data_IF_561537686392
#
_entry.id   IF_561537686392
#
_cell.length_a   1.000
_cell.length_b   1.000
_cell.length_c   1.000
_cell.angle_alpha   90.00
_cell.angle_beta   90.00
_cell.angle_gamma   90.00
#
_symmetry.space_group_name_H-M   'P 1'
#
loop_
_entity.id
_entity.type
_entity.pdbx_description
1 polymer ?
#
# COMPACT_ATOMS: atom_id res chain seq x y z
N UNK A 1 -10.15 -77.31 13.02
CA UNK A 1 -10.96 -76.17 12.62
C UNK A 1 -10.74 -74.90 13.59
N UNK A 2 -10.41 -74.48 14.17
CA UNK A 2 -9.95 -73.64 14.48
C UNK A 2 -9.18 -72.70 14.24
N UNK A 3 -7.75 -72.72 13.40
CA UNK A 3 -6.83 -72.19 12.28
C UNK A 3 -7.62 -71.63 11.23
N UNK A 4 -8.41 -72.40 10.66
CA UNK A 4 -9.24 -71.69 9.33
C UNK A 4 -10.31 -70.43 9.74
N UNK A 5 -11.06 -70.30 10.88
CA UNK A 5 -11.57 -69.83 11.44
C UNK A 5 -10.89 -67.92 11.64
N UNK A 6 -9.65 -68.50 12.69
CA UNK A 6 -8.49 -67.22 12.92
C UNK A 6 -8.26 -66.35 11.70
N UNK A 7 -7.86 -67.44 10.44
CA UNK A 7 -7.33 -66.61 9.65
C UNK A 7 -8.38 -65.76 8.22
N UNK A 8 -9.66 -66.19 8.66
CA UNK A 8 -10.50 -65.53 7.73
C UNK A 8 -10.85 -64.28 8.47
N UNK A 9 -10.59 -63.95 9.79
CA UNK A 9 -10.99 -62.82 10.59
C UNK A 9 -9.65 -62.14 10.64
N UNK A 10 -8.61 -62.37 9.98
CA UNK A 10 -7.41 -61.93 10.11
C UNK A 10 -7.35 -61.22 8.90
N UNK A 11 -7.74 -61.62 7.52
CA UNK A 11 -7.81 -61.49 6.63
C UNK A 11 -8.99 -60.36 6.34
N UNK A 12 -9.82 -60.36 6.89
CA UNK A 12 -10.71 -59.51 7.02
C UNK A 12 -10.90 -58.19 8.06
N UNK A 13 -9.71 -58.38 8.80
CA UNK A 13 -9.89 -57.02 9.26
C UNK A 13 -8.40 -56.30 8.85
N UNK A 14 -7.38 -56.90 8.07
CA UNK A 14 -6.77 -56.34 7.07
C UNK A 14 -6.84 -55.56 6.07
N UNK A 15 -8.52 -56.13 5.50
CA UNK A 15 -8.81 -55.53 4.38
C UNK A 15 -9.72 -54.08 4.67
N UNK A 16 -10.23 -54.18 5.79
CA UNK A 16 -11.02 -53.26 6.78
C UNK A 16 -9.41 -51.47 6.89
N UNK A 17 -8.73 -52.36 7.30
CA UNK A 17 -7.84 -51.28 7.99
C UNK A 17 -6.82 -51.35 6.85
N UNK A 18 -6.92 -51.57 5.38
CA UNK A 18 -6.25 -51.12 4.51
C UNK A 18 -7.29 -50.20 3.66
N UNK A 19 -8.80 -50.25 3.55
CA UNK A 19 -9.25 -49.85 3.16
C UNK A 19 -9.69 -48.09 3.85
N UNK A 20 -9.06 -48.16 5.39
CA UNK A 20 -10.01 -47.02 6.08
C UNK A 20 -8.44 -46.05 5.65
N UNK A 21 -7.39 -46.86 5.72
CA UNK A 21 -5.52 -46.50 5.18
C UNK A 21 -6.18 -45.53 4.00
N UNK A 22 -6.55 -46.42 2.54
CA UNK A 22 -6.76 -45.92 1.69
C UNK A 22 -7.91 -44.28 1.33
N UNK A 23 -8.46 -44.71 2.18
CA UNK A 23 -9.62 -43.35 2.53
C UNK A 23 -8.80 -42.32 3.11
N UNK A 24 -8.07 -42.62 4.22
CA UNK A 24 -7.19 -41.54 4.52
C UNK A 24 -6.14 -40.69 4.32
N UNK A 25 -5.46 -41.68 3.10
CA UNK A 25 -4.42 -41.00 2.62
C UNK A 25 -5.20 -39.86 1.10
N UNK A 26 -6.04 -40.55 0.45
CA UNK A 26 -6.47 -39.94 -0.50
C UNK A 26 -7.38 -38.87 0.38
N UNK A 27 -7.87 -38.37 1.72
CA UNK A 27 -8.52 -37.47 2.03
C UNK A 27 -6.99 -36.00 2.48
N UNK A 28 -6.11 -36.64 2.83
CA UNK A 28 -5.18 -36.06 3.43
C UNK A 28 -4.31 -35.38 1.53
N UNK A 29 -4.22 -36.12 0.49
CA UNK A 29 -3.62 -35.52 -0.41
C UNK A 29 -4.68 -34.56 -1.06
N UNK A 30 -6.04 -34.51 -1.04
CA UNK A 30 -6.86 -33.72 -1.01
C UNK A 30 -6.60 -32.53 -0.40
N UNK A 31 -6.77 -32.65 1.00
CA UNK A 31 -6.33 -31.64 2.59
C UNK A 31 -5.49 -30.64 1.74
N UNK A 32 -4.55 -31.22 1.28
CA UNK A 32 -2.81 -30.95 1.32
C UNK A 32 -2.95 -29.96 -0.24
N UNK A 33 -3.75 -30.51 -1.57
CA UNK A 33 -4.25 -29.53 -2.58
C UNK A 33 -4.82 -28.47 -2.40
N UNK A 34 -5.47 -29.02 -1.71
CA UNK A 34 -6.56 -27.55 -1.13
C UNK A 34 -6.09 -26.48 -0.44
N UNK A 35 -4.94 -26.74 0.76
CA UNK A 35 -3.93 -25.80 1.39
C UNK A 35 -3.15 -25.19 0.51
N UNK A 36 -2.81 -25.75 -0.39
CA UNK A 36 -1.33 -25.44 -1.77
C UNK A 36 -2.50 -24.11 -2.35
N UNK A 37 -3.35 -24.46 -3.08
CA UNK A 37 -4.03 -24.21 -3.72
C UNK A 37 -4.95 -22.23 -3.19
N UNK A 38 -5.28 -22.82 -1.91
CA UNK A 38 -5.03 -21.64 -0.61
C UNK A 38 -4.10 -20.63 -0.76
N UNK A 39 -3.29 -21.27 -0.35
CA UNK A 39 -1.50 -20.70 0.03
C UNK A 39 -1.50 -19.48 -0.86
N UNK A 40 -1.35 -20.22 -2.54
CA UNK A 40 -1.26 -19.32 -3.61
C UNK A 40 -2.06 -18.57 -3.97
N UNK A 41 -3.60 -18.79 -3.78
CA UNK A 41 -4.55 -17.36 -3.61
C UNK A 41 -4.27 -16.36 -2.60
N UNK A 42 -4.06 -16.60 -1.59
CA UNK A 42 -3.87 -16.10 -0.53
C UNK A 42 -2.25 -15.01 -0.45
N UNK A 43 -1.01 -15.85 -1.10
CA UNK A 43 -0.15 -14.87 -1.51
C UNK A 43 -0.41 -14.39 -3.12
N UNK A 44 -1.45 -14.24 -3.56
CA UNK A 44 -1.59 -13.27 -4.69
C UNK A 44 -2.45 -12.41 -4.78
N UNK A 45 -3.59 -12.23 -3.60
CA UNK A 45 -4.05 -11.49 -3.11
C UNK A 45 -3.44 -10.66 -1.94
N UNK A 46 -2.37 -11.15 -1.39
CA UNK A 46 -1.58 -10.14 -0.68
C UNK A 46 -0.66 -9.60 -2.07
N UNK A 47 -0.15 -9.85 -2.71
CA UNK A 47 1.05 -9.25 -3.83
C UNK A 47 0.25 -7.97 -4.36
N UNK A 48 -1.35 -8.70 -4.68
CA UNK A 48 -1.70 -7.40 -5.40
C UNK A 48 -2.83 -6.66 -4.75
N UNK A 49 -2.82 -6.37 -3.81
CA UNK A 49 -3.97 -5.94 -2.97
C UNK A 49 -3.54 -5.50 -1.58
N UNK A 50 -2.92 -6.24 -0.97
CA UNK A 50 -2.31 -5.83 0.68
C UNK A 50 -0.67 -4.47 0.71
N UNK A 51 -0.26 -4.76 -0.05
CA UNK A 51 1.14 -4.15 -0.96
C UNK A 51 0.82 -2.93 -1.35
N UNK A 52 -0.08 -2.97 -1.83
CA UNK A 52 -0.66 -1.56 -3.20
C UNK A 52 -0.50 -0.62 -2.27
N UNK A 53 -1.81 -1.44 -1.03
CA UNK A 53 -2.28 -0.14 -0.08
C UNK A 53 -1.18 0.07 0.64
N UNK A 54 -0.44 -0.73 1.51
CA UNK A 54 0.75 -0.45 1.79
C UNK A 54 1.51 0.69 1.63
N UNK A 55 1.71 0.50 0.71
CA UNK A 55 2.89 1.53 -0.42
C UNK A 55 2.29 3.29 -0.45
N UNK A 56 0.89 2.83 -1.05
CA UNK A 56 0.14 4.31 -1.35
C UNK A 56 0.02 5.02 0.13
N UNK A 57 -0.57 3.93 1.03
CA UNK A 57 -0.52 4.65 2.85
C UNK A 57 0.90 5.25 2.99
N UNK A 58 2.11 4.65 2.61
CA UNK A 58 3.47 5.59 2.97
C UNK A 58 3.69 6.15 1.90
N UNK A 59 3.36 6.64 1.14
CA UNK A 59 3.31 7.67 0.07
C UNK A 59 2.92 9.01 0.82
N UNK A 60 1.62 8.40 0.73
CA UNK A 60 0.72 9.65 1.58
C UNK A 60 0.91 10.37 2.62
N UNK A 61 1.78 9.08 3.89
CA UNK A 61 2.13 9.72 4.85
C UNK A 61 3.47 10.51 4.92
N UNK A 62 4.66 10.24 3.87
CA UNK A 62 5.70 10.77 3.33
C UNK A 62 5.25 12.40 2.70
N UNK A 63 4.08 12.25 1.82
CA UNK A 63 3.39 13.19 1.42
C UNK A 63 3.03 14.83 2.80
N UNK A 64 2.14 13.96 3.44
CA UNK A 64 2.18 14.89 4.32
C UNK A 64 2.73 15.80 5.17
N UNK A 65 3.64 14.58 5.74
CA UNK A 65 5.09 14.90 6.46
C UNK A 65 6.12 15.81 5.93
N UNK A 66 6.02 16.07 4.77
CA UNK A 66 7.13 17.06 3.65
C UNK A 66 6.60 18.35 3.91
N UNK A 67 4.76 18.14 3.77
CA UNK A 67 3.66 19.35 3.52
C UNK A 67 4.15 19.90 5.24
N UNK A 68 3.95 19.13 6.47
CA UNK A 68 3.86 19.69 7.67
C UNK A 68 5.05 20.04 8.16
N UNK A 69 6.12 19.85 7.19
CA UNK A 69 7.87 20.32 7.71
C UNK A 69 7.67 21.78 6.88
N UNK A 70 7.40 21.64 5.76
CA UNK A 70 7.24 23.16 5.03
C UNK A 70 6.45 24.20 5.79
N UNK A 71 5.44 23.36 6.24
CA UNK A 71 4.48 25.06 6.95
C UNK A 71 5.52 25.37 8.12
N UNK A 72 5.68 23.87 8.71
CA UNK A 72 6.99 24.78 10.13
C UNK A 72 7.81 25.37 9.37
N UNK A 73 8.69 25.22 8.37
CA UNK A 73 9.90 26.33 7.51
C UNK A 73 8.97 27.90 7.24
N UNK A 74 7.84 27.91 7.39
CA UNK A 74 7.22 28.94 7.33
C UNK A 74 6.35 29.46 8.60
N UNK A 75 6.41 29.00 9.34
CA UNK A 75 5.86 29.47 10.54
C UNK A 75 6.50 29.77 11.62
N UNK A 76 8.05 29.48 11.83
CA UNK A 76 9.08 29.47 12.67
C UNK A 76 10.28 31.09 12.36
N UNK A 77 10.19 31.65 13.24
CA UNK A 77 11.47 32.56 12.31
C UNK A 77 12.74 32.08 13.83
N UNK A 78 12.67 31.24 14.45
CA UNK A 78 14.05 30.49 14.82
C UNK A 78 14.95 29.50 13.44
N UNK A 79 16.09 30.23 13.54
CA UNK A 79 17.04 29.73 12.10
C UNK A 79 17.58 27.95 12.22
N UNK A 80 17.92 27.25 13.67
CA UNK A 80 17.75 26.57 13.22
C UNK A 80 16.39 25.38 13.75
N UNK A 81 15.69 25.98 13.96
CA UNK A 81 14.55 25.34 13.74
C UNK A 81 13.94 24.78 11.87
N UNK A 82 14.08 26.17 11.19
CA UNK A 82 14.32 26.37 10.02
C UNK A 82 15.38 25.13 9.16
N UNK A 83 16.15 25.67 9.37
CA UNK A 83 17.43 24.26 9.11
C UNK A 83 16.65 22.72 9.69
N UNK A 84 16.63 22.63 10.27
CA UNK A 84 15.82 20.87 10.98
C UNK A 84 14.51 20.84 9.74
N UNK A 85 13.93 21.65 9.79
CA UNK A 85 12.30 21.61 8.94
C UNK A 85 12.39 21.42 7.98
N UNK A 86 13.77 22.31 7.12
CA UNK A 86 14.50 21.88 5.73
C UNK A 86 14.87 20.55 5.46
N UNK A 87 15.20 20.42 6.51
CA UNK A 87 16.30 18.68 6.14
C UNK A 87 15.51 17.89 6.19
N UNK A 88 14.54 17.99 7.28
CA UNK A 88 13.26 17.13 6.72
C UNK A 88 12.02 17.13 6.26
N UNK A 89 11.94 17.98 5.30
CA UNK A 89 10.97 18.31 4.40
C UNK A 89 11.83 17.12 3.25
N UNK A 90 13.06 17.91 2.81
CA UNK A 90 13.83 17.30 1.95
C UNK A 90 13.44 15.53 2.12
N UNK A 91 14.72 14.91 3.20
CA UNK A 91 13.62 13.56 3.99
C UNK A 91 12.63 12.97 2.78
N UNK A 92 11.59 13.57 3.45
CA UNK A 92 10.48 13.52 2.91
C UNK A 92 10.16 13.09 2.12
N UNK A 93 10.33 14.32 0.87
CA UNK A 93 10.05 14.42 -0.30
C UNK A 93 10.62 13.12 -1.26
N UNK A 94 12.15 13.06 -0.56
CA UNK A 94 12.92 11.75 -0.79
C UNK A 94 12.42 10.77 -0.99
N UNK A 95 11.50 10.62 0.36
CA UNK A 95 10.93 9.22 0.45
C UNK A 95 9.38 8.99 0.34
N UNK A 96 8.91 9.52 -0.16
CA UNK A 96 7.85 9.99 -1.19
C UNK A 96 7.70 9.68 -2.75
N UNK A 97 9.09 10.41 -2.87
CA UNK A 97 9.19 9.98 -4.72
C UNK A 97 9.81 8.19 -4.95
N UNK A 98 10.66 8.00 -3.46
CA UNK A 98 11.16 6.48 -3.28
C UNK A 98 9.61 5.60 -3.45
N UNK A 99 8.66 5.96 -2.80
CA UNK A 99 7.64 5.07 -2.52
C UNK A 99 6.58 4.96 -3.44
N UNK A 100 6.48 6.36 -4.46
CA UNK A 100 5.84 6.43 -5.80
C UNK A 100 6.68 5.79 -6.87
N UNK A 101 8.05 5.49 -6.64
CA UNK A 101 8.44 4.35 -7.59
C UNK A 101 7.98 2.79 -7.65
N UNK A 102 7.86 2.42 -6.21
CA UNK A 102 7.50 1.39 -5.75
C UNK A 102 6.47 1.41 -6.14
N UNK A 103 5.03 1.96 -6.44
CA UNK A 103 3.79 2.18 -6.01
C UNK A 103 4.13 1.98 -7.86
N UNK A 104 4.25 2.61 -8.54
CA UNK A 104 4.67 2.16 -10.32
C UNK A 104 4.46 0.62 -10.72
N UNK A 105 5.54 0.37 -9.95
CA UNK A 105 5.97 -1.20 -10.09
C UNK A 105 4.84 -2.14 -9.82
N UNK A 106 4.32 -1.82 -8.64
CA UNK A 106 3.24 -2.68 -8.21
C UNK A 106 1.86 -2.78 -8.90
N UNK A 107 1.84 -1.77 -9.42
CA UNK A 107 0.28 -1.19 -9.61
C UNK A 107 0.01 -1.99 -11.12
N UNK A 108 -0.67 -2.96 -11.20
CA UNK A 108 -1.17 -3.98 -12.20
C UNK A 108 -2.43 -3.79 -13.36
N UNK A 109 -3.40 -3.06 -12.47
CA UNK A 109 -4.54 -2.48 -13.08
C UNK A 109 -4.03 -1.27 -13.96
N UNK A 110 -5.31 -1.40 -15.10
CA UNK A 110 -5.85 0.01 -15.76
C UNK A 110 -6.09 1.07 -14.78
N UNK A 111 -7.26 0.42 -14.20
CA UNK A 111 -8.15 1.78 -12.97
C UNK A 111 -6.75 2.55 -12.19
N UNK A 112 -6.12 1.56 -11.79
CA UNK A 112 -4.98 2.32 -10.53
C UNK A 112 -4.24 2.62 -11.36
N UNK A 113 -3.75 2.57 -12.46
CA UNK A 113 -2.65 3.38 -13.37
C UNK A 113 -3.45 4.80 -13.85
N UNK A 114 -4.25 4.97 -13.86
CA UNK A 114 -5.20 6.07 -14.60
C UNK A 114 -5.03 7.11 -13.52
N UNK A 115 -5.26 6.65 -11.92
CA UNK A 115 -5.20 7.21 -10.63
C UNK A 115 -4.31 7.46 -10.39
N UNK A 116 -3.16 6.67 -10.81
CA UNK A 116 -1.47 7.31 -10.04
C UNK A 116 -1.22 8.15 -11.44
N UNK A 117 -1.22 8.01 -12.31
CA UNK A 117 -1.04 9.04 -13.61
C UNK A 117 -1.65 10.38 -13.11
N UNK A 118 -3.21 10.58 -13.05
CA UNK A 118 -3.64 11.79 -12.25
C UNK A 118 -2.67 12.53 -11.58
N UNK A 119 -2.61 11.81 -10.25
CA UNK A 119 -1.55 11.87 -8.75
C UNK A 119 -0.38 12.19 -9.62
N UNK A 120 0.44 11.88 -10.86
CA UNK A 120 1.41 12.51 -11.11
C UNK A 120 1.20 13.86 -11.83
N UNK A 121 0.20 13.92 -12.69
CA UNK A 121 0.26 15.06 -13.64
C UNK A 121 -0.06 16.31 -12.56
N UNK A 122 -0.75 16.17 -11.43
CA UNK A 122 -0.83 17.53 -10.11
C UNK A 122 0.73 17.83 -9.22
N UNK A 123 1.21 16.64 -9.05
CA UNK A 123 2.56 16.13 -8.09
C UNK A 123 3.16 17.60 -9.47
N UNK A 124 3.44 17.65 -10.35
CA UNK A 124 4.18 18.44 -10.74
C UNK A 124 4.45 19.88 -10.53
N UNK A 125 3.13 20.70 -10.74
CA UNK A 125 3.33 21.68 -10.58
C UNK A 125 2.85 22.25 -8.71
N UNK A 126 2.57 21.07 -8.08
CA UNK A 126 2.55 20.82 -6.53
C UNK A 126 4.27 21.48 -5.95
N UNK A 127 4.86 20.45 -6.90
CA UNK A 127 6.57 20.69 -6.00
C UNK A 127 7.63 21.54 -6.99
N UNK A 128 6.65 22.39 -7.87
CA UNK A 128 7.30 23.33 -8.07
C UNK A 128 6.67 24.78 -7.30
N UNK A 129 5.60 24.55 -7.01
CA UNK A 129 4.98 26.05 -5.87
C UNK A 129 5.54 25.34 -4.42
N UNK A 130 5.63 24.61 -3.96
CA UNK A 130 6.23 24.02 -2.87
C UNK A 130 7.96 24.61 -2.96
N UNK A 131 8.57 23.74 -3.97
CA UNK A 131 9.92 24.55 -3.86
C UNK A 131 10.31 26.21 -4.10
N UNK A 132 9.29 26.59 -4.52
CA UNK A 132 9.01 28.31 -4.15
C UNK A 132 8.72 28.95 -3.07
N UNK A 133 7.89 28.41 -2.27
CA UNK A 133 7.51 28.27 -1.35
C UNK A 133 8.87 28.50 -0.49
N UNK A 134 9.57 27.50 -0.49
CA UNK A 134 10.55 27.14 0.69
C UNK A 134 11.85 27.91 0.54
N UNK A 135 11.79 28.40 -0.97
CA UNK A 135 13.26 29.45 -1.27
C UNK A 135 13.08 30.76 -0.82
N UNK A 136 11.64 31.54 -0.94
CA UNK A 136 11.01 32.56 -0.45
C UNK A 136 11.22 32.52 1.54
N UNK A 137 10.47 31.44 1.84
CA UNK A 137 10.53 31.50 3.18
C UNK A 137 12.19 31.30 3.90
N UNK A 138 12.94 31.28 3.24
CA UNK A 138 14.46 31.08 3.29
C UNK A 138 15.54 31.94 3.22
N UNK A 139 14.62 33.27 2.79
CA UNK A 139 15.45 34.13 1.62
C UNK A 139 15.51 35.31 3.07
N UNK A 140 16.23 36.17 2.98
CA UNK A 140 16.44 37.26 4.12
C UNK A 140 15.59 38.45 3.86
N UNK A 141 14.41 38.22 2.85
CA UNK A 141 13.35 39.48 2.42
C UNK A 141 12.24 39.29 3.31
N UNK A 142 12.23 40.65 3.76
CA UNK A 142 10.56 40.44 5.26
C UNK A 142 9.38 39.89 3.86
N UNK A 143 9.29 40.47 2.38
CA UNK A 143 8.40 40.33 1.47
C UNK A 143 8.42 39.42 1.12
N UNK A 144 9.05 38.58 0.65
CA UNK A 144 9.42 36.98 0.45
C UNK A 144 8.56 35.76 1.20
N UNK A 145 8.95 36.49 2.47
CA UNK A 145 8.54 35.61 3.58
C UNK A 145 6.95 36.09 4.13
N UNK A 146 6.15 37.42 3.60
CA UNK A 146 4.80 37.29 3.54
C UNK A 146 4.25 36.54 2.41
N UNK A 147 4.69 36.57 1.29
CA UNK A 147 4.52 35.98 -0.38
C UNK A 147 4.33 34.50 0.11
N UNK A 148 5.21 33.93 0.95
CA UNK A 148 5.45 32.31 1.40
C UNK A 148 4.50 31.68 1.98
N UNK A 149 4.44 32.77 3.19
CA UNK A 149 2.94 32.17 4.12
C UNK A 149 1.63 32.47 2.89
N UNK A 150 1.30 33.49 2.42
CA UNK A 150 -0.05 33.68 1.35
C UNK A 150 -0.08 32.42 0.30
N UNK A 151 0.96 31.90 -0.44
CA UNK A 151 1.01 30.73 -0.97
C UNK A 151 0.99 29.54 -0.51
N UNK A 152 1.61 29.50 0.65
CA UNK A 152 1.10 28.02 1.54
C UNK A 152 -0.28 27.98 1.80
N UNK A 153 -0.85 29.16 2.03
CA UNK A 153 -2.21 28.64 2.88
C UNK A 153 -3.16 28.83 1.94
N UNK A 154 -2.85 29.56 0.67
CA UNK A 154 -4.04 29.42 -0.71
C UNK A 154 -3.44 28.07 -1.16
N UNK A 155 -2.94 28.42 -2.52
CA UNK A 155 -2.61 27.86 -3.77
C UNK A 155 -2.36 26.45 -3.35
N UNK A 156 -0.97 26.61 -2.10
CA UNK A 156 -0.11 24.96 -2.03
C UNK A 156 -1.19 24.20 -0.98
N UNK A 157 -2.28 24.71 -0.25
CA UNK A 157 -3.44 24.22 0.44
C UNK A 157 -4.26 23.63 -0.37
N UNK A 158 -4.52 24.26 -1.42
CA UNK A 158 -5.35 23.57 -2.72
C UNK A 158 -5.22 22.38 -3.54
N UNK A 159 -3.96 22.68 -3.71
CA UNK A 159 -3.13 21.84 -4.39
C UNK A 159 -2.69 20.50 -3.71
N UNK A 160 -2.41 20.81 -2.26
CA UNK A 160 -2.38 19.23 -1.20
C UNK A 160 -3.85 18.77 -1.17
N UNK A 161 -4.50 19.48 -1.10
CA UNK A 161 -5.85 18.75 -0.86
C UNK A 161 -6.56 18.02 -2.27
N UNK A 162 -6.44 18.73 -3.03
CA UNK A 162 -6.56 17.88 -4.65
C UNK A 162 -5.85 16.60 -4.55
N UNK A 163 -4.47 16.77 -4.55
CA UNK A 163 -3.62 15.51 -4.60
C UNK A 163 -3.71 14.13 -3.61
N UNK A 164 -4.37 15.26 -2.48
CA UNK A 164 -4.81 13.87 -1.42
C UNK A 164 -6.10 13.28 -1.67
N UNK A 165 -6.87 14.22 -2.30
CA UNK A 165 -8.16 13.14 -2.69
C UNK A 165 -7.73 12.24 -4.02
N UNK A 166 -7.12 12.68 -4.55
CA UNK A 166 -6.87 11.78 -5.81
C UNK A 166 -6.29 10.70 -5.33
N UNK A 167 -4.97 10.26 -4.25
CA UNK A 167 -4.57 9.47 -3.43
C UNK A 167 -5.67 8.57 -2.93
N UNK A 168 -6.89 9.24 -2.17
CA UNK A 168 -7.59 8.73 -1.79
C UNK A 168 -8.53 7.85 -3.11
N UNK A 169 -8.93 8.48 -3.57
CA UNK A 169 -9.42 7.57 -5.17
C UNK A 169 -8.68 6.39 -5.54
N UNK A 170 -7.38 6.92 -5.58
CA UNK A 170 -6.27 5.59 -5.92
C UNK A 170 -6.29 4.44 -5.12
N UNK A 171 -6.61 4.35 -4.02
CA UNK A 171 -6.71 3.41 -2.97
C UNK A 171 -7.90 3.02 -3.20
N UNK A 172 -9.42 3.49 -4.14
CA UNK A 172 -10.63 2.78 -3.96
C UNK A 172 -10.52 1.26 -4.80
N UNK A 173 -9.91 1.80 -5.89
CA UNK A 173 -10.06 -0.04 -6.95
C UNK A 173 -9.56 -0.79 -6.08
N UNK A 174 -8.21 -0.88 -5.62
CA UNK A 174 -7.96 -1.22 -4.87
C UNK A 174 -8.44 -2.02 -3.52
N UNK A 175 -9.79 -1.48 -2.73
CA UNK A 175 -10.37 -1.99 -2.14
C UNK A 175 -11.74 -2.61 -2.60
N UNK A 176 -12.44 -2.13 -3.59
CA UNK A 176 -13.76 -2.53 -4.43
C UNK A 176 -13.33 -3.90 -4.47
N UNK A 177 -12.05 -5.00 -5.18
CA UNK A 177 -11.92 -5.99 -5.19
C UNK A 177 -12.29 -7.19 -4.37
N UNK A 178 -12.36 -6.65 -2.75
CA UNK A 178 -12.45 -7.56 -1.84
C UNK A 178 -14.08 -7.66 -1.41
N UNK A 179 -14.83 -7.08 -2.37
CA UNK A 179 -16.41 -7.39 -1.74
C UNK A 179 -17.45 -8.29 -2.81
N UNK A 180 -16.49 -8.57 -4.15
CA UNK A 180 -16.98 -9.27 -4.66
C UNK A 180 -16.49 -11.09 -4.93
N UNK A 181 -16.93 -11.71 -3.39
CA UNK A 181 -16.47 -13.34 -3.60
C UNK A 181 -18.15 -13.69 -4.92
N UNK A 182 -17.15 -14.76 -5.27
CA UNK A 182 -18.51 -14.97 -6.12
C UNK A 182 -19.97 -16.02 -5.07
N UNK A 183 -21.22 -15.11 -5.20
CA UNK A 183 -21.93 -15.71 -4.24
C UNK A 183 -22.44 -16.84 -5.68
N UNK A 184 -21.92 -17.99 -5.14
CA UNK A 184 -22.34 -19.14 -5.64
C UNK A 184 -23.88 -19.46 -5.76
N UNK A 185 -24.93 -18.91 -6.15
CA UNK A 185 -25.68 -19.86 -6.13
C UNK A 185 -26.13 -21.02 -7.12
#
# INVERSE_FOLDING_TARGET
MATQKQQGIKKRLTKGFTKVAVIGAVAAIIGIGALLIAAAQYEKALNRYGFTQGDIGKAMTAFSESRSALRAVVGYDDEAVIEKQTALHDQKKEAFETYMDELSRTLKFSEGREAYNAVLTELDGYWELDARILELATSDDADGYLEAQELDTTDLTAQYEQIYAEFVELMNPVSYTHLTLPTNS
#
